data_IF_163824826230
#
_entry.id   IF_163824826230
#
_cell.length_a   1.000
_cell.length_b   1.000
_cell.length_c   1.000
_cell.angle_alpha   90.00
_cell.angle_beta   90.00
_cell.angle_gamma   90.00
#
_symmetry.space_group_name_H-M   'P 1'
#
loop_
_entity.id
_entity.type
_entity.pdbx_description
1 polymer ?
#
# COMPACT_ATOMS: atom_id res chain seq x y z
N UNK A 1 -1.26 17.50 2.74
CA UNK A 1 -2.72 17.93 3.02
C UNK A 1 -3.02 16.66 3.91
N UNK A 2 -4.59 16.79 5.00
CA UNK A 2 -5.22 15.87 5.16
C UNK A 2 -6.88 15.72 4.74
N UNK A 3 -6.83 14.21 4.09
CA UNK A 3 -8.33 14.46 4.09
C UNK A 3 -8.83 12.93 4.64
N UNK A 4 -10.09 13.14 4.89
CA UNK A 4 -11.04 12.41 5.90
C UNK A 4 -12.09 12.39 5.29
N UNK A 5 -12.43 10.62 4.39
CA UNK A 5 -13.41 10.55 4.11
C UNK A 5 -15.14 10.51 5.12
N UNK A 6 -15.80 9.68 4.70
CA UNK A 6 -17.22 9.47 6.11
C UNK A 6 -17.48 8.04 6.15
N UNK A 7 -19.20 7.74 6.35
CA UNK A 7 -19.46 6.37 6.47
C UNK A 7 -19.74 5.80 5.28
N UNK A 8 -19.45 6.23 4.33
CA UNK A 8 -19.84 6.00 3.05
C UNK A 8 -18.78 5.65 2.07
N UNK A 9 -18.71 5.18 0.83
CA UNK A 9 -17.86 4.88 0.08
C UNK A 9 -17.94 6.27 -0.61
N UNK A 10 -16.15 6.42 -0.09
CA UNK A 10 -15.29 7.82 -0.25
C UNK A 10 -14.55 7.24 -1.74
N UNK A 11 -14.17 8.76 -2.67
CA UNK A 11 -12.61 8.42 -3.31
C UNK A 11 -11.83 9.75 -3.08
N UNK A 12 -10.88 9.47 -2.38
CA UNK A 12 -10.08 11.05 -1.64
C UNK A 12 -8.48 10.41 -2.65
N UNK A 13 -8.02 12.33 -3.25
CA UNK A 13 -6.64 12.04 -3.75
C UNK A 13 -6.01 13.58 -3.37
N UNK A 14 -5.44 12.87 -2.74
CA UNK A 14 -3.87 13.69 -2.02
C UNK A 14 -3.29 14.69 -3.10
N UNK A 15 -2.67 14.43 -4.33
CA UNK A 15 -1.83 14.81 -4.63
C UNK A 15 -0.38 14.98 -4.69
N UNK A 16 -0.15 15.93 -4.85
CA UNK A 16 1.76 16.44 -4.72
C UNK A 16 2.34 16.86 -3.32
N UNK A 17 3.14 16.01 -2.19
CA UNK A 17 3.57 16.40 -1.09
C UNK A 17 3.68 15.30 -0.59
N UNK A 18 3.74 15.98 0.91
CA UNK A 18 2.91 14.94 2.22
C UNK A 18 1.95 14.68 2.26
N UNK A 19 1.05 13.71 1.80
CA UNK A 19 -0.73 13.81 2.14
C UNK A 19 -0.65 12.78 3.16
N UNK A 20 -2.00 12.86 4.05
CA UNK A 20 -2.25 11.84 4.95
C UNK A 20 -4.23 11.30 4.73
N UNK A 21 -4.47 10.52 4.30
CA UNK A 21 -5.46 9.90 3.85
C UNK A 21 -6.07 8.84 4.49
N UNK A 22 -7.75 9.03 5.13
CA UNK A 22 -8.60 8.30 6.33
C UNK A 22 -9.90 8.22 5.79
N UNK A 23 -10.29 6.82 5.26
CA UNK A 23 -11.44 6.55 4.35
C UNK A 23 -12.64 6.59 5.61
N UNK A 24 -12.46 6.08 6.07
CA UNK A 24 -13.65 5.80 7.41
C UNK A 24 -13.86 4.40 7.45
N UNK A 25 -15.70 4.20 7.15
CA UNK A 25 -16.26 3.47 6.91
C UNK A 25 -16.88 3.53 5.41
N UNK A 26 -17.23 2.27 4.78
CA UNK A 26 -17.26 2.12 3.08
C UNK A 26 -16.08 1.73 2.88
N UNK A 27 -16.64 1.43 1.71
CA UNK A 27 -15.49 0.73 0.57
C UNK A 27 -14.99 1.40 -0.48
N UNK A 28 -13.88 2.45 0.13
CA UNK A 28 -13.31 3.28 -0.31
C UNK A 28 -12.09 3.70 -1.53
N UNK A 29 -11.72 4.27 -2.39
CA UNK A 29 -10.87 4.70 -3.00
C UNK A 29 -9.52 5.67 -2.99
N UNK A 30 -8.64 5.40 -2.59
CA UNK A 30 -7.39 6.19 -1.84
C UNK A 30 -6.28 5.81 -3.02
N UNK A 31 -5.69 7.28 -3.07
CA UNK A 31 -4.84 8.17 -4.11
C UNK A 31 -3.82 9.01 -3.24
N UNK A 32 -3.08 8.60 -2.79
CA UNK A 32 -2.06 9.97 -2.29
C UNK A 32 -1.26 10.92 -2.98
N UNK A 33 -1.14 10.23 -4.18
CA UNK A 33 -0.34 10.65 -5.34
C UNK A 33 1.12 10.80 -5.31
N UNK A 34 1.59 11.96 -5.47
CA UNK A 34 3.08 12.00 -5.15
C UNK A 34 3.85 12.05 -4.22
N UNK A 35 4.89 11.12 -3.20
CA UNK A 35 5.11 11.72 -2.32
C UNK A 35 5.36 11.69 -1.15
N UNK A 36 5.80 11.30 0.07
CA UNK A 36 5.63 10.37 1.04
C UNK A 36 4.43 10.08 1.95
N UNK A 37 4.06 9.32 1.85
CA UNK A 37 2.60 9.45 2.15
C UNK A 37 1.85 8.69 3.17
N UNK A 38 1.12 8.96 3.86
CA UNK A 38 -0.12 7.72 4.75
C UNK A 38 -1.51 7.52 4.28
N UNK A 39 -1.52 6.21 4.00
CA UNK A 39 -3.49 6.34 4.45
C UNK A 39 -3.03 5.39 4.88
N UNK A 40 -5.04 5.18 5.24
CA UNK A 40 -6.08 4.10 6.28
C UNK A 40 -7.37 4.15 5.95
N UNK A 41 -7.56 3.12 5.25
CA UNK A 41 -8.98 2.82 4.60
C UNK A 41 -9.86 2.97 5.58
N UNK A 42 -9.79 1.68 7.02
CA UNK A 42 -10.74 1.81 7.68
C UNK A 42 -11.29 0.88 7.19
N UNK A 43 -12.81 0.73 7.58
CA UNK A 43 -13.84 -0.60 7.35
C UNK A 43 -14.51 -0.76 6.37
N UNK A 44 -14.14 -1.22 5.55
CA UNK A 44 -15.06 -2.24 4.02
C UNK A 44 -13.73 -3.18 3.07
N UNK A 45 -13.89 -2.67 1.91
CA UNK A 45 -13.02 -3.31 1.10
C UNK A 45 -12.33 -2.23 -0.01
N UNK A 46 -11.23 -1.66 0.78
CA UNK A 46 -10.54 -0.59 -0.08
C UNK A 46 -9.12 -0.73 -1.13
N UNK A 47 -9.76 -0.13 -2.12
CA UNK A 47 -8.81 0.29 -2.72
C UNK A 47 -7.61 1.31 -3.07
N UNK A 48 -6.29 1.07 -2.54
CA UNK A 48 -4.78 2.05 -2.65
C UNK A 48 -4.59 2.04 -3.94
N UNK A 49 -4.24 2.87 -4.56
CA UNK A 49 -4.04 3.46 -5.88
C UNK A 49 -2.36 3.71 -5.15
N UNK A 50 -1.64 2.96 -6.17
CA UNK A 50 -0.23 3.37 -6.29
C UNK A 50 0.14 3.83 -8.25
N UNK A 51 0.82 4.75 -8.37
CA UNK A 51 1.44 4.92 -9.70
C UNK A 51 3.54 4.91 -9.56
N UNK A 52 3.61 5.07 -10.87
CA UNK A 52 5.26 5.11 -11.24
C UNK A 52 5.46 6.55 -11.06
N UNK A 53 6.68 6.94 -9.98
CA UNK A 53 6.79 8.47 -9.07
C UNK A 53 5.98 8.76 -8.39
N UNK A 54 5.43 8.14 -7.63
CA UNK A 54 4.23 8.53 -6.46
C UNK A 54 5.25 8.17 -5.18
N UNK A 55 6.47 8.10 -5.28
CA UNK A 55 7.17 7.69 -4.16
C UNK A 55 7.10 6.95 -3.02
N UNK A 56 6.82 7.24 -1.85
CA UNK A 56 6.86 6.57 -0.63
C UNK A 56 5.14 6.09 -0.48
N UNK A 57 4.85 5.14 -0.48
CA UNK A 57 3.43 4.94 0.76
C UNK A 57 3.37 4.07 1.86
N UNK A 58 3.20 4.92 3.00
CA UNK A 58 3.23 3.81 4.04
C UNK A 58 1.36 3.51 4.60
N UNK A 59 0.71 2.32 4.53
CA UNK A 59 -0.80 1.41 4.86
C UNK A 59 -0.62 1.52 5.92
N UNK A 60 -1.58 1.52 6.47
CA UNK A 60 -2.14 1.17 7.95
C UNK A 60 -3.75 0.86 7.95
N UNK A 61 -4.04 -0.45 7.82
CA UNK A 61 -5.33 -0.94 8.03
C UNK A 61 -5.41 -2.29 8.68
N UNK A 62 -6.76 -2.82 9.06
CA UNK A 62 -6.55 -4.20 10.03
C UNK A 62 -7.83 -4.41 9.58
N UNK A 63 -8.99 -4.08 8.25
CA UNK A 63 -10.21 -4.60 8.40
C UNK A 63 -10.60 -4.48 7.05
N UNK A 64 -11.46 -5.56 6.30
CA UNK A 64 -11.30 -5.58 4.72
C UNK A 64 -11.03 -6.86 3.75
N UNK A 65 -10.69 -6.59 2.87
CA UNK A 65 -10.53 -7.53 1.78
C UNK A 65 -9.98 -6.27 0.52
N UNK A 66 -8.62 -5.92 1.32
CA UNK A 66 -8.36 -4.49 0.81
C UNK A 66 -7.50 -4.97 -0.40
N UNK A 67 -7.25 -3.71 -1.30
CA UNK A 67 -6.25 -4.36 -2.70
C UNK A 67 -5.39 -2.84 -2.69
N UNK A 68 -4.08 -3.13 -2.98
CA UNK A 68 -3.61 -2.65 -3.34
C UNK A 68 -3.56 -2.72 -4.99
N UNK A 69 -3.66 -1.24 -6.20
CA UNK A 69 -3.91 -1.71 -7.57
C UNK A 69 -2.73 -0.72 -8.27
N UNK A 70 -1.63 -1.35 -8.80
CA UNK A 70 -0.85 -0.33 -9.31
C UNK A 70 -1.36 -0.45 -10.85
N UNK A 71 -1.02 1.30 -11.02
CA UNK A 71 -1.07 1.56 -11.90
C UNK A 71 0.19 1.59 -13.46
N UNK A 72 -0.45 2.24 -14.62
CA UNK A 72 0.37 1.84 -15.84
C UNK A 72 1.63 1.78 -15.52
N UNK A 73 2.52 0.53 -16.08
CA UNK A 73 4.00 0.29 -16.79
C UNK A 73 4.38 -0.09 -15.33
N UNK A 74 3.49 -0.61 -14.09
CA UNK A 74 4.22 -1.32 -13.23
C UNK A 74 3.87 -3.01 -13.22
N UNK A 75 5.04 -3.41 -13.60
CA UNK A 75 4.38 -5.23 -13.57
C UNK A 75 5.12 -6.54 -13.23
N UNK A 76 4.52 -7.43 -12.51
CA UNK A 76 4.97 -8.32 -11.60
C UNK A 76 6.50 -8.28 -11.81
N UNK A 77 7.02 -8.14 -12.98
CA UNK A 77 8.77 -8.16 -12.74
C UNK A 77 9.29 -7.30 -12.05
N UNK A 78 8.66 -6.04 -12.48
CA UNK A 78 9.27 -4.67 -12.03
C UNK A 78 9.18 -4.56 -10.77
N UNK A 79 9.15 -5.42 -9.71
CA UNK A 79 8.15 -5.29 -8.03
C UNK A 79 9.41 -6.32 -7.27
N UNK A 80 10.14 -5.58 -6.40
CA UNK A 80 10.91 -6.65 -5.49
C UNK A 80 9.68 -6.80 -4.33
N UNK A 81 9.47 -8.14 -3.74
CA UNK A 81 8.79 -8.39 -2.53
C UNK A 81 9.17 -8.77 -1.21
N UNK A 82 8.76 -8.57 -0.36
CA UNK A 82 10.09 -8.73 0.94
C UNK A 82 9.40 -8.39 1.86
N UNK A 83 9.18 -8.78 3.73
CA UNK A 83 8.84 -8.64 4.68
C UNK A 83 9.90 -8.29 5.85
N UNK A 84 9.52 -7.94 7.01
CA UNK A 84 9.92 -8.07 8.09
C UNK A 84 8.74 -8.63 9.08
N UNK A 85 9.10 -8.28 10.26
CA UNK A 85 8.12 -9.07 11.43
C UNK A 85 6.66 -7.77 11.51
N UNK A 86 6.67 -6.42 11.18
CA UNK A 86 5.93 -5.82 11.17
C UNK A 86 4.93 -5.30 10.10
N UNK A 87 5.96 -5.38 8.84
CA UNK A 87 5.21 -5.08 7.68
C UNK A 87 5.55 -5.74 6.20
N UNK A 88 4.61 -5.50 5.12
CA UNK A 88 5.07 -6.39 3.61
C UNK A 88 5.83 -4.68 3.11
N UNK A 89 6.65 -5.34 1.93
CA UNK A 89 7.23 -4.51 1.23
C UNK A 89 7.06 -4.55 -0.30
N UNK A 90 6.40 -3.70 -1.02
CA UNK A 90 7.30 -3.51 -2.68
C UNK A 90 7.56 -2.25 -3.24
N UNK A 91 8.90 -2.75 -3.44
CA UNK A 91 10.05 -1.65 -4.07
C UNK A 91 9.59 -2.28 -5.90
N UNK A 92 9.30 -0.87 -6.44
CA UNK A 92 9.34 -0.36 -7.94
C UNK A 92 10.96 -1.12 -8.25
N UNK A 93 11.40 -1.23 -8.96
CA UNK A 93 12.74 -1.56 -8.84
C UNK A 93 13.67 -0.46 -9.71
N UNK A 94 13.09 0.06 -10.57
CA UNK A 94 13.21 1.08 -12.10
C UNK A 94 13.19 2.46 -11.36
N UNK A 95 12.50 3.04 -10.49
CA UNK A 95 12.03 4.17 -9.80
C UNK A 95 12.86 4.01 -7.82
N UNK A 96 12.62 2.85 -7.66
CA UNK A 96 12.79 3.22 -5.63
C UNK A 96 11.50 3.58 -5.08
N UNK A 97 10.45 3.32 -6.39
CA UNK A 97 9.23 4.12 -5.30
C UNK A 97 8.97 2.87 -4.51
N UNK A 98 8.34 2.80 -3.27
CA UNK A 98 7.83 1.78 -2.31
C UNK A 98 6.95 1.78 -1.76
N UNK A 99 5.94 0.71 -1.52
CA UNK A 99 4.76 0.62 -0.80
C UNK A 99 5.05 -0.03 0.18
N UNK A 100 5.10 0.34 1.62
CA UNK A 100 4.78 -0.36 3.21
C UNK A 100 3.73 -0.61 3.28
N UNK A 101 3.18 -2.03 3.90
CA UNK A 101 1.78 -1.89 4.83
C UNK A 101 1.69 -2.93 5.96
N UNK A 102 1.05 -2.60 6.57
CA UNK A 102 1.46 -3.15 8.14
C UNK A 102 1.11 -4.97 7.99
N UNK A 103 1.43 -5.60 8.61
CA UNK A 103 1.31 -7.49 9.18
C UNK A 103 1.17 -7.63 10.69
N UNK A 104 0.52 -8.31 11.04
CA UNK A 104 0.02 -9.33 12.17
C UNK A 104 0.54 -10.74 11.93
N UNK A 105 1.78 -10.93 13.13
CA UNK A 105 2.50 -12.02 13.28
C UNK A 105 1.57 -13.48 13.56
N UNK A 106 0.05 -13.04 14.61
CA UNK A 106 -0.04 -13.88 14.98
C UNK A 106 -2.14 -14.10 14.33
N UNK A 107 -2.26 -13.43 13.83
CA UNK A 107 -3.77 -13.26 13.20
C UNK A 107 -3.24 -13.63 11.42
N UNK A 108 -2.77 -13.51 10.39
CA UNK A 108 -2.31 -13.85 8.90
C UNK A 108 -3.38 -12.40 8.34
N UNK A 109 -3.95 -11.00 10.09
CA UNK A 109 -4.08 -10.14 9.12
C UNK A 109 -3.13 -9.10 8.63
N UNK A 110 -3.16 -8.99 7.46
CA UNK A 110 -2.19 -7.65 6.17
C UNK A 110 -3.08 -6.77 5.78
N UNK A 111 -2.55 -5.76 5.91
CA UNK A 111 -3.57 -4.51 5.69
C UNK A 111 -4.06 -4.60 4.23
N UNK A 112 -3.27 -5.54 3.32
CA UNK A 112 -3.82 -5.49 1.54
C UNK A 112 -3.14 -7.36 1.27
N UNK A 113 -4.91 -7.77 1.14
CA UNK A 113 -5.37 -9.02 0.87
C UNK A 113 -4.39 -9.23 -0.72
N UNK A 114 -4.27 -8.45 -1.73
CA UNK A 114 -4.14 -8.76 -3.09
C UNK A 114 -3.08 -7.28 -4.24
N UNK A 115 -2.77 -7.29 -4.64
CA UNK A 115 -1.70 -6.74 -5.62
C UNK A 115 -2.01 -6.82 -6.82
N UNK A 116 -3.02 -6.00 -7.23
CA UNK A 116 -3.63 -6.11 -8.93
C UNK A 116 -1.96 -5.17 -9.50
N UNK A 117 -1.48 -5.39 -10.43
CA UNK A 117 -0.80 -4.95 -11.56
C UNK A 117 -1.33 -4.77 -12.82
N UNK A 118 -0.72 -3.60 -13.80
CA UNK A 118 -1.50 -3.16 -15.06
C UNK A 118 -1.55 -3.78 -15.81
N UNK A 119 -0.45 -5.04 -15.80
CA UNK A 119 -0.79 -6.02 -17.08
C UNK A 119 -1.70 -7.49 -16.76
N UNK A 120 -2.21 -7.19 -15.13
CA UNK A 120 -3.13 -8.16 -15.14
C UNK A 120 -2.76 -9.19 -14.02
N UNK A 121 -1.32 -9.89 -14.17
CA UNK A 121 -1.03 -10.71 -12.97
C UNK A 121 -1.15 -10.12 -11.39
N UNK A 122 -1.49 -10.68 -10.27
CA UNK A 122 -1.98 -10.79 -9.19
C UNK A 122 -1.02 -11.28 -8.07
N UNK A 123 -0.50 -10.44 -7.04
CA UNK A 123 0.12 -11.47 -5.80
C UNK A 123 -1.31 -11.56 -4.87
N UNK A 124 -1.47 -12.90 -4.78
CA UNK A 124 -2.69 -13.16 -3.42
C UNK A 124 -1.74 -12.88 -2.02
N UNK A 125 -2.69 -13.01 -1.10
CA UNK A 125 -2.29 -12.77 0.22
C UNK A 125 -1.15 -14.10 0.70
N UNK A 126 -1.10 -15.08 0.10
CA UNK A 126 -0.59 -16.07 0.24
C UNK A 126 0.94 -15.53 -0.26
N UNK A 127 0.43 -15.24 -1.29
CA UNK A 127 2.16 -14.64 -2.08
C UNK A 127 2.88 -13.92 -1.15
N UNK A 128 2.02 -12.49 -1.03
CA UNK A 128 2.64 -11.58 0.11
C UNK A 128 2.78 -12.05 1.39
N UNK A 129 2.41 -13.10 2.16
CA UNK A 129 2.76 -13.47 3.27
C UNK A 129 4.23 -14.53 3.20
N UNK A 130 4.22 -15.29 1.70
CA UNK A 130 5.52 -15.83 1.90
C UNK A 130 6.73 -15.14 0.85
N UNK A 131 6.64 -14.05 1.50
CA UNK A 131 7.79 -12.92 0.84
C UNK A 131 8.84 -13.24 1.45
N UNK A 132 10.21 -13.32 1.11
CA UNK A 132 11.65 -13.56 1.86
C UNK A 132 11.38 -12.15 2.99
N UNK A 133 11.57 -12.63 3.96
CA UNK A 133 12.25 -12.63 5.20
C UNK A 133 13.51 -11.50 5.33
N UNK A 134 13.26 -10.55 6.00
CA UNK A 134 14.47 -10.06 6.03
C UNK A 134 14.58 -9.67 7.70
N UNK A 135 15.90 -9.86 8.04
CA UNK A 135 16.18 -9.84 9.32
C UNK A 135 16.36 -8.61 10.12
N UNK A 136 17.04 -6.98 9.36
CA UNK A 136 16.48 -6.08 9.74
C UNK A 136 15.18 -5.46 9.26
N UNK A 137 14.79 -4.52 10.09
CA UNK A 137 14.01 -4.14 10.22
C UNK A 137 14.22 -3.17 8.87
N UNK A 138 13.29 -3.26 7.65
CA UNK A 138 14.26 -2.21 6.37
C UNK A 138 14.10 -0.76 7.25
N UNK A 139 14.98 0.04 7.74
CA UNK A 139 14.96 1.33 8.32
C UNK A 139 15.19 2.28 7.01
N UNK A 140 13.91 2.31 6.58
CA UNK A 140 13.64 3.36 5.58
C UNK A 140 14.22 4.33 5.61
N UNK A 141 15.58 4.47 5.05
CA UNK A 141 16.67 5.57 5.40
C UNK A 141 15.47 7.05 4.97
N UNK A 142 15.49 7.91 6.11
CA UNK A 142 15.22 9.36 6.26
C UNK A 142 16.46 9.49 4.82
N UNK A 143 16.84 9.87 4.05
CA UNK A 143 17.25 10.64 3.26
C UNK A 143 16.34 12.09 3.46
N UNK A 144 17.21 12.33 4.65
CA UNK A 144 16.96 14.09 4.83
C UNK A 144 16.85 14.82 3.09
#
# INVERSE_FOLDING_TARGET
MHLIGTYDNDILTGGSGFDVLEGGDGDDTLNAGQGNDKVTGGAGNDIYIFNLGDGQLEITDANGYDKLQFGEGITKEDVSLYQDKLHIYLEVLKTGDKVRFDRSDDSREIAIDRVDFSDGPQLSQQDLMGANVVDTVDYWQVLS
#
